data_IF_887883075636
#
_entry.id   IF_887883075636
#
_cell.length_a   1.000
_cell.length_b   1.000
_cell.length_c   1.000
_cell.angle_alpha   90.00
_cell.angle_beta   90.00
_cell.angle_gamma   90.00
#
_symmetry.space_group_name_H-M   'P 1'
#
loop_
_entity.id
_entity.type
_entity.pdbx_description
1 polymer ?
#
# COMPACT_ATOMS: atom_id res chain seq x y z
N UNK A 1 -20.20 14.64 -2.77
CA UNK A 1 -20.26 16.00 -2.64
C UNK A 1 -21.33 16.43 -3.55
N UNK A 2 -22.37 16.97 -3.00
CA UNK A 2 -24.07 17.12 -3.24
C UNK A 2 -24.63 18.52 -4.07
N UNK A 3 -23.09 19.52 -4.03
CA UNK A 3 -23.77 20.22 -5.08
C UNK A 3 -22.10 21.51 -5.10
N UNK A 4 -21.89 21.09 -6.68
CA UNK A 4 -20.31 21.39 -7.04
C UNK A 4 -20.18 22.30 -8.06
N UNK A 5 -20.03 23.45 -8.19
CA UNK A 5 -19.33 24.33 -8.74
C UNK A 5 -18.15 24.23 -9.63
N UNK A 6 -18.06 25.03 -10.88
CA UNK A 6 -16.37 25.73 -11.27
C UNK A 6 -16.10 26.73 -10.33
N UNK A 7 -14.50 26.37 -10.29
CA UNK A 7 -13.94 27.54 -9.42
C UNK A 7 -12.49 27.71 -10.07
N UNK A 8 -12.65 28.54 -11.25
CA UNK A 8 -11.65 28.63 -11.57
C UNK A 8 -10.47 27.75 -12.39
N UNK A 9 -9.71 27.77 -12.57
CA UNK A 9 -8.36 26.91 -13.10
C UNK A 9 -7.31 27.00 -12.07
N UNK A 10 -6.28 25.88 -12.02
CA UNK A 10 -4.85 25.98 -11.63
C UNK A 10 -3.67 26.37 -12.41
N UNK A 11 -2.62 26.60 -12.25
CA UNK A 11 -1.64 27.19 -12.52
C UNK A 11 -0.96 26.31 -14.08
N UNK A 12 -1.88 24.97 -13.97
CA UNK A 12 -1.32 23.93 -14.98
C UNK A 12 -2.70 24.07 -16.23
N UNK A 13 -3.51 25.27 -15.76
CA UNK A 13 -5.19 24.89 -16.52
C UNK A 13 -5.94 24.15 -16.51
N UNK A 14 -5.71 23.22 -15.06
CA UNK A 14 -6.82 22.13 -14.84
C UNK A 14 -7.74 22.73 -13.94
N UNK A 15 -9.01 22.19 -14.17
CA UNK A 15 -10.65 22.60 -13.78
C UNK A 15 -9.97 22.74 -12.35
N UNK A 16 -10.78 23.44 -11.39
CA UNK A 16 -10.90 23.16 -10.13
C UNK A 16 -12.40 23.30 -9.59
N UNK A 17 -13.00 23.01 -8.42
CA UNK A 17 -14.06 22.27 -8.55
C UNK A 17 -14.69 23.16 -7.07
N UNK A 18 -15.03 23.58 -6.29
CA UNK A 18 -15.49 23.90 -5.14
C UNK A 18 -17.26 22.78 -4.88
N UNK A 19 -17.00 22.58 -3.43
CA UNK A 19 -17.66 21.84 -3.42
C UNK A 19 -19.21 22.80 -2.51
N UNK A 20 -20.21 23.38 -2.21
CA UNK A 20 -21.06 24.50 -1.79
C UNK A 20 -21.36 24.10 -0.38
N UNK A 21 -21.85 22.88 -0.52
CA UNK A 21 -21.91 22.54 1.24
C UNK A 21 -20.60 22.47 2.11
N UNK A 22 -19.39 21.59 1.66
CA UNK A 22 -18.30 21.73 2.47
C UNK A 22 -17.39 23.05 2.30
N UNK A 23 -17.50 23.80 1.42
CA UNK A 23 -16.44 24.75 1.31
C UNK A 23 -15.16 24.51 0.57
N UNK A 24 -14.63 23.20 0.50
CA UNK A 24 -13.96 22.68 0.19
C UNK A 24 -13.56 22.99 -1.71
N UNK A 25 -12.29 22.86 -2.13
CA UNK A 25 -12.20 22.86 -3.61
C UNK A 25 -11.44 21.71 -4.00
N UNK A 26 -11.37 21.14 -4.99
CA UNK A 26 -10.45 19.74 -5.06
C UNK A 26 -10.68 20.16 -6.60
N UNK A 27 -9.51 19.18 -7.77
CA UNK A 27 -9.75 18.93 -9.32
C UNK A 27 -9.99 17.89 -9.10
N UNK A 28 -10.27 16.76 -10.45
CA UNK A 28 -10.19 15.63 -10.92
C UNK A 28 -9.31 14.89 -10.69
N UNK A 29 -8.01 15.53 -10.28
CA UNK A 29 -7.15 14.44 -9.73
C UNK A 29 -6.98 14.64 -7.94
N UNK A 30 -7.76 14.91 -7.05
CA UNK A 30 -8.15 14.84 -6.01
C UNK A 30 -8.68 13.49 -5.65
N UNK A 31 -7.74 12.97 -4.64
CA UNK A 31 -8.24 11.57 -4.56
C UNK A 31 -7.98 10.45 -4.88
N UNK A 32 -7.00 10.77 -6.00
CA UNK A 32 -6.64 10.08 -6.85
C UNK A 32 -4.78 9.59 -6.49
N UNK A 33 -4.60 8.80 -7.23
CA UNK A 33 -2.79 8.48 -6.70
C UNK A 33 -1.77 9.82 -7.11
N UNK A 34 -2.44 10.36 -8.30
CA UNK A 34 -1.47 11.39 -8.67
C UNK A 34 -2.19 12.35 -8.20
N UNK A 35 -2.57 12.62 -6.92
CA UNK A 35 -3.37 14.03 -6.25
C UNK A 35 -1.92 14.92 -5.54
N UNK A 36 -1.64 16.12 -5.98
CA UNK A 36 -1.15 16.84 -5.88
C UNK A 36 0.49 16.78 -6.29
N UNK A 37 0.51 15.69 -7.63
CA UNK A 37 1.88 15.49 -7.47
C UNK A 37 2.18 16.76 -8.99
N UNK A 38 3.23 16.88 -9.22
CA UNK A 38 3.98 17.69 -9.75
C UNK A 38 4.89 17.45 -10.91
N UNK A 39 5.16 16.23 -10.93
CA UNK A 39 5.80 14.93 -11.13
C UNK A 39 5.05 14.55 -12.78
N UNK A 40 5.90 14.22 -14.20
CA UNK A 40 5.64 13.41 -15.32
C UNK A 40 4.58 11.95 -14.95
N UNK A 41 4.01 11.81 -15.63
CA UNK A 41 3.95 10.21 -15.93
C UNK A 41 4.64 9.74 -16.00
N UNK A 42 5.10 9.44 -16.81
CA UNK A 42 6.46 8.93 -17.07
C UNK A 42 7.22 8.36 -15.63
N UNK A 43 7.94 9.71 -14.96
CA UNK A 43 8.29 9.53 -13.54
C UNK A 43 7.42 8.34 -12.46
N UNK A 44 6.56 8.46 -12.39
CA UNK A 44 5.43 7.61 -11.64
C UNK A 44 5.46 6.13 -12.72
N UNK A 45 5.57 5.45 -13.83
CA UNK A 45 5.47 4.79 -14.78
C UNK A 45 7.50 4.13 -13.85
N UNK A 46 8.37 4.49 -13.88
CA UNK A 46 9.51 4.07 -13.69
C UNK A 46 9.53 3.96 -12.29
N UNK A 47 8.76 4.65 -11.40
CA UNK A 47 8.67 4.48 -9.76
C UNK A 47 8.07 3.45 -9.53
N UNK A 48 7.02 3.06 -10.28
CA UNK A 48 5.99 1.56 -10.29
C UNK A 48 6.62 0.40 -10.35
N UNK A 49 7.35 0.29 -11.60
CA UNK A 49 8.11 -0.60 -12.52
C UNK A 49 9.49 -0.93 -10.69
N UNK A 50 9.85 0.05 -10.49
CA UNK A 50 10.88 0.02 -10.11
C UNK A 50 10.62 -0.70 -8.46
N UNK A 51 9.30 -0.17 -7.69
CA UNK A 51 8.82 -0.54 -6.45
C UNK A 51 8.46 -1.86 -7.33
N UNK A 52 7.62 -2.72 -7.91
CA UNK A 52 7.29 -3.81 -7.79
C UNK A 52 8.92 -4.61 -8.20
N UNK A 53 9.62 -4.45 -8.80
CA UNK A 53 11.06 -5.38 -8.63
C UNK A 53 11.42 -5.67 -7.66
N UNK A 54 11.40 -4.80 -6.57
CA UNK A 54 10.97 -4.68 -5.09
C UNK A 54 12.68 -4.19 -4.78
N UNK A 55 13.13 -2.91 -5.38
CA UNK A 55 14.00 -2.00 -5.18
C UNK A 55 13.98 -1.26 -3.98
N UNK A 56 14.60 -1.09 -3.50
CA UNK A 56 15.02 0.37 -2.34
C UNK A 56 14.13 1.49 -2.68
N UNK A 57 13.92 2.32 -1.74
CA UNK A 57 13.60 4.23 -1.92
C UNK A 57 14.72 4.69 -2.39
N UNK A 58 15.93 4.46 -2.32
CA UNK A 58 16.48 4.91 -2.54
C UNK A 58 17.17 5.01 -3.85
N UNK A 59 16.80 3.30 -4.37
CA UNK A 59 17.28 3.60 -5.90
C UNK A 59 15.85 3.35 -6.74
N UNK A 60 14.49 3.36 -6.21
CA UNK A 60 13.47 4.00 -6.89
C UNK A 60 13.18 5.55 -6.86
N UNK A 61 14.14 6.21 -5.89
CA UNK A 61 13.98 7.46 -6.05
C UNK A 61 15.00 7.95 -7.28
N UNK A 62 16.00 6.94 -7.58
CA UNK A 62 17.13 7.54 -8.93
C UNK A 62 16.48 7.36 -9.81
N UNK A 63 15.88 6.23 -9.91
CA UNK A 63 15.48 5.34 -11.69
C UNK A 63 14.59 6.32 -11.90
N UNK A 64 13.29 6.78 -10.61
CA UNK A 64 12.31 7.64 -10.87
C UNK A 64 12.66 9.63 -11.50
N UNK A 65 14.31 9.80 -11.10
CA UNK A 65 14.52 11.00 -10.93
C UNK A 65 13.46 12.29 -9.85
N UNK A 66 13.64 11.79 -9.01
CA UNK A 66 12.72 12.11 -7.71
C UNK A 66 13.78 11.99 -6.19
N UNK A 67 13.31 12.91 -5.61
CA UNK A 67 14.22 13.26 -4.33
C UNK A 67 13.23 11.71 -3.15
N UNK A 68 14.33 11.09 -2.19
CA UNK A 68 13.92 9.97 -1.35
C UNK A 68 12.64 10.08 -0.64
N UNK A 69 12.52 11.58 -0.34
CA UNK A 69 11.33 12.08 0.34
C UNK A 69 9.68 11.84 -0.46
N UNK A 70 10.03 12.21 -1.20
CA UNK A 70 8.75 11.99 -2.63
C UNK A 70 8.99 10.47 -3.18
N UNK A 71 10.18 9.50 -3.26
CA UNK A 71 9.87 8.34 -3.30
C UNK A 71 9.23 7.80 -1.92
N UNK A 72 9.04 7.67 -0.46
CA UNK A 72 8.77 7.31 0.39
C UNK A 72 7.67 7.59 0.23
N UNK A 73 6.88 8.74 0.20
CA UNK A 73 5.54 9.26 -0.22
C UNK A 73 4.49 8.58 -1.73
N UNK A 74 5.47 8.54 -2.16
CA UNK A 74 4.99 7.57 -3.35
C UNK A 74 4.94 6.35 -2.95
N UNK A 75 5.37 5.59 -2.11
CA UNK A 75 5.65 4.13 -1.81
C UNK A 75 4.54 3.49 -1.06
N UNK A 76 4.40 4.80 -0.09
CA UNK A 76 2.58 4.57 0.77
C UNK A 76 1.76 5.08 0.18
N UNK A 77 1.22 5.99 -1.02
CA UNK A 77 0.05 5.87 -1.76
C UNK A 77 0.35 4.70 -2.83
N UNK A 78 1.29 4.19 -3.25
CA UNK A 78 0.38 2.88 -4.11
C UNK A 78 0.19 1.77 -3.29
N UNK A 79 0.83 2.09 -2.09
CA UNK A 79 0.58 0.34 -1.15
C UNK A 79 -0.38 0.57 -0.43
N UNK A 80 -1.13 1.63 -0.54
CA UNK A 80 -2.33 2.38 0.54
C UNK A 80 -3.07 1.75 -0.57
N UNK A 81 -3.10 2.12 -2.21
CA UNK A 81 -4.30 1.28 -3.24
C UNK A 81 -4.10 -0.17 -3.31
N UNK A 82 -2.91 -0.57 -3.12
CA UNK A 82 -2.86 -1.83 -3.20
C UNK A 82 -3.60 -2.49 -2.16
N UNK A 83 -3.35 -2.36 -0.72
CA UNK A 83 -3.89 -2.72 -0.06
C UNK A 83 -5.67 -2.55 0.29
N UNK A 84 -6.35 -1.58 -0.50
CA UNK A 84 -7.49 -1.12 -0.73
C UNK A 84 -8.15 -2.25 -1.56
N UNK A 85 -7.64 -2.91 -2.75
CA UNK A 85 -7.42 -3.66 -3.57
C UNK A 85 -7.52 -4.98 -3.29
N UNK A 86 -6.57 -5.30 -1.56
CA UNK A 86 -6.71 -6.33 -1.34
C UNK A 86 -7.33 -6.88 -0.11
N UNK A 87 -7.96 -5.31 0.39
CA UNK A 87 -8.93 -5.55 1.82
C UNK A 87 -10.29 -6.05 1.57
N UNK A 88 -10.80 -5.88 0.43
CA UNK A 88 -12.28 -6.67 0.13
C UNK A 88 -12.34 -8.19 0.43
N UNK A 89 -13.03 -8.09 1.87
CA UNK A 89 -14.03 -9.40 1.71
C UNK A 89 -14.43 -10.18 1.07
N UNK A 90 -13.66 -11.21 0.17
CA UNK A 90 -13.98 -12.34 -0.12
C UNK A 90 -14.04 -13.11 0.25
N UNK A 91 -15.39 -14.11 -0.30
CA UNK A 91 -15.57 -15.44 0.42
C UNK A 91 -14.74 -15.99 -0.66
N UNK A 92 -14.37 -17.16 -0.21
CA UNK A 92 -13.92 -18.12 -1.15
C UNK A 92 -14.82 -19.41 -1.54
N UNK A 93 -15.04 -20.03 -2.76
CA UNK A 93 -16.16 -20.81 -3.26
C UNK A 93 -15.28 -22.39 -3.53
N UNK A 94 -16.08 -23.21 -3.70
CA UNK A 94 -15.34 -24.50 -4.11
C UNK A 94 -13.54 -24.61 -3.77
N UNK A 95 -13.50 -25.51 -4.51
CA UNK A 95 -11.52 -25.51 -4.63
C UNK A 95 -10.70 -24.54 -4.12
N UNK A 96 -10.31 -24.46 -3.26
CA UNK A 96 -9.09 -23.36 -2.63
C UNK A 96 -7.94 -23.84 -2.67
N UNK A 97 -6.99 -23.70 -3.32
CA UNK A 97 -5.70 -23.20 -2.91
C UNK A 97 -5.11 -22.54 -1.58
N UNK A 98 -4.04 -23.29 -1.26
CA UNK A 98 -3.96 -22.34 0.27
C UNK A 98 -2.30 -22.51 0.35
N UNK A 99 -1.43 -21.25 0.17
CA UNK A 99 -0.10 -21.71 0.37
C UNK A 99 -0.12 -20.22 1.62
N UNK A 100 1.19 -20.55 2.61
CA UNK A 100 2.03 -19.85 3.50
C UNK A 100 3.34 -19.52 3.30
N UNK A 101 3.75 -18.20 3.67
CA UNK A 101 4.91 -17.73 3.75
C UNK A 101 5.18 -17.26 5.00
N UNK A 102 6.39 -17.51 5.78
CA UNK A 102 6.67 -16.94 6.68
C UNK A 102 8.41 -16.18 6.69
N UNK A 103 8.42 -15.08 6.33
CA UNK A 103 8.97 -13.77 6.41
C UNK A 103 9.84 -13.44 7.72
N UNK A 104 10.92 -12.95 8.60
CA UNK A 104 11.78 -13.01 9.86
C UNK A 104 11.18 -11.06 9.85
N UNK A 105 10.78 -10.88 11.23
CA UNK A 105 10.74 -9.46 11.56
C UNK A 105 11.78 -9.04 11.43
N UNK A 106 12.53 -8.10 11.00
CA UNK A 106 13.74 -7.09 11.88
C UNK A 106 12.88 -5.53 11.81
N UNK A 107 13.13 -5.21 12.82
CA UNK A 107 12.48 -3.40 13.14
C UNK A 107 13.69 -2.25 12.98
N UNK A 108 13.63 -1.80 11.99
CA UNK A 108 14.75 -0.95 11.62
C UNK A 108 14.72 0.20 13.33
N UNK A 109 16.01 0.28 13.79
CA UNK A 109 16.50 1.44 14.83
C UNK A 109 16.01 1.03 16.04
N UNK A 110 15.64 -0.43 16.14
CA UNK A 110 15.30 -1.67 17.67
C UNK A 110 16.66 -2.36 17.30
N UNK A 111 17.72 -1.52 17.68
CA UNK A 111 19.11 -2.33 17.99
C UNK A 111 18.58 -3.04 19.65
N UNK A 112 17.92 -3.86 19.11
CA UNK A 112 17.85 -4.90 20.46
C UNK A 112 19.42 -5.36 20.75
N UNK A 113 19.68 -5.06 22.02
CA UNK A 113 20.93 -5.97 22.65
C UNK A 113 20.50 -7.35 22.37
N UNK A 114 20.73 -8.17 20.89
CA UNK A 114 19.77 -9.62 21.02
C UNK A 114 20.55 -10.32 21.89
N UNK A 115 20.92 -10.66 22.80
CA UNK A 115 21.33 -11.60 23.28
C UNK A 115 20.82 -12.91 22.57
N UNK A 116 21.78 -13.17 22.08
CA UNK A 116 21.93 -14.58 20.84
C UNK A 116 20.27 -15.10 20.52
N UNK A 117 19.13 -14.30 20.32
CA UNK A 117 17.99 -15.07 20.58
C UNK A 117 17.83 -16.19 19.41
N UNK A 118 18.26 -17.50 19.82
CA UNK A 118 18.44 -18.13 18.18
C UNK A 118 16.69 -18.49 17.20
N UNK A 119 17.17 -17.71 16.57
CA UNK A 119 16.08 -17.79 15.17
C UNK A 119 15.56 -19.67 15.30
N UNK A 120 14.20 -18.89 15.66
CA UNK A 120 12.92 -20.18 15.52
C UNK A 120 12.62 -20.87 14.51
N UNK A 121 12.57 -22.10 13.98
CA UNK A 121 12.13 -22.39 12.84
C UNK A 121 10.32 -22.63 12.91
N UNK A 122 9.87 -22.32 11.97
CA UNK A 122 8.63 -22.66 11.87
C UNK A 122 7.54 -21.14 11.97
N UNK A 123 6.37 -20.97 12.78
CA UNK A 123 5.61 -19.92 13.53
C UNK A 123 6.04 -19.53 14.35
N UNK A 124 6.62 -18.09 14.66
CA UNK A 124 6.95 -17.38 15.81
C UNK A 124 6.49 -15.98 16.00
N UNK A 125 6.59 -15.32 17.02
CA UNK A 125 6.54 -14.09 17.13
C UNK A 125 7.56 -12.80 16.79
N UNK A 126 8.78 -14.17 16.51
CA UNK A 126 10.51 -13.88 15.22
C UNK A 126 9.45 -13.65 13.61
N UNK A 127 8.78 -13.97 13.48
CA UNK A 127 8.12 -13.88 12.09
C UNK A 127 7.02 -13.23 11.68
N UNK A 128 6.52 -12.76 10.49
CA UNK A 128 5.10 -12.74 9.96
C UNK A 128 4.75 -13.74 8.77
N UNK A 129 4.38 -14.08 9.32
CA UNK A 129 2.86 -14.96 8.37
C UNK A 129 1.98 -14.26 7.37
N UNK A 130 2.42 -14.87 5.88
CA UNK A 130 1.81 -14.45 5.04
C UNK A 130 0.75 -15.53 4.47
N UNK A 131 -0.39 -15.37 4.32
CA UNK A 131 -1.04 -16.36 3.97
C UNK A 131 -1.98 -16.09 2.67
N UNK A 132 -1.93 -16.71 2.04
CA UNK A 132 -2.28 -16.17 0.35
C UNK A 132 -3.33 -17.26 0.52
N UNK A 133 -4.89 -17.54 -0.37
CA UNK A 133 -5.74 -18.56 -0.93
C UNK A 133 -6.23 -18.03 -1.97
N UNK A 134 -6.63 -18.55 -3.04
CA UNK A 134 -7.01 -18.48 -4.61
C UNK A 134 -8.18 -19.62 -4.74
N UNK A 135 -9.27 -19.39 -5.14
CA UNK A 135 -10.11 -20.61 -5.48
C UNK A 135 -10.30 -20.76 -6.91
N UNK A 136 -10.79 -21.75 -7.55
CA UNK A 136 -11.11 -22.05 -9.19
C UNK A 136 -12.08 -20.66 -9.48
N UNK A 137 -12.71 -19.90 -8.72
CA UNK A 137 -12.95 -18.73 -9.64
C UNK A 137 -12.42 -17.49 -9.53
N UNK A 138 -11.02 -17.69 -9.38
CA UNK A 138 -9.73 -16.43 -9.24
C UNK A 138 -10.19 -15.25 -7.98
N UNK A 139 -11.17 -15.70 -6.83
CA UNK A 139 -11.18 -15.56 -5.83
C UNK A 139 -9.81 -15.23 -4.96
N UNK A 140 -9.05 -14.17 -4.16
CA UNK A 140 -8.30 -14.00 -3.86
C UNK A 140 -7.89 -13.49 -2.34
N UNK A 141 -7.83 -13.98 -1.52
CA UNK A 141 -7.25 -13.11 -0.30
C UNK A 141 -6.10 -13.42 0.05
N UNK A 142 -5.71 -12.50 0.71
CA UNK A 142 -3.88 -12.27 1.23
C UNK A 142 -4.21 -11.80 2.79
N UNK A 143 -3.73 -12.70 3.67
CA UNK A 143 -3.82 -12.14 5.12
C UNK A 143 -2.26 -12.34 5.25
N UNK A 144 -2.36 -11.58 6.68
CA UNK A 144 -0.80 -10.74 6.85
C UNK A 144 -1.06 -10.41 8.52
N UNK A 145 -0.32 -11.41 9.08
CA UNK A 145 0.12 -11.81 10.94
C UNK A 145 0.90 -10.14 11.13
N UNK A 146 0.51 -9.20 12.06
CA UNK A 146 2.17 -8.32 12.73
C UNK A 146 3.07 -9.30 12.98
N UNK A 147 2.98 -10.28 14.07
CA UNK A 147 3.77 -11.46 14.35
C UNK A 147 3.34 -12.78 14.60
N UNK A 148 3.80 -13.72 14.36
CA UNK A 148 3.70 -15.24 15.03
C UNK A 148 2.30 -15.66 13.70
N UNK A 149 1.12 -16.62 14.64
CA UNK A 149 0.27 -16.88 13.92
C UNK A 149 -0.53 -16.17 13.36
N UNK A 150 -1.31 -16.53 12.40
CA UNK A 150 -2.65 -15.53 11.72
C UNK A 150 -3.81 -16.55 12.57
N UNK A 151 -4.16 -15.60 13.49
CA UNK A 151 -5.60 -15.77 14.62
C UNK A 151 -6.81 -15.36 13.81
N UNK A 152 -7.71 -15.86 13.68
CA UNK A 152 -9.23 -15.78 12.71
C UNK A 152 -9.72 -14.89 14.35
N UNK A 153 -9.47 -13.63 14.15
CA UNK A 153 -10.36 -12.46 14.93
C UNK A 153 -11.17 -10.98 13.65
N UNK A 154 -12.12 -10.93 13.97
CA UNK A 154 -12.54 -9.66 13.23
C UNK A 154 -12.23 -9.10 12.45
N UNK A 155 -12.33 -8.65 11.10
CA UNK A 155 -12.11 -7.46 10.51
C UNK A 155 -12.77 -6.32 11.31
N UNK A 156 -11.77 -5.24 11.97
CA UNK A 156 -11.30 -4.23 12.71
C UNK A 156 -10.77 -4.23 14.12
N UNK A 157 -9.40 -3.75 13.45
CA UNK A 157 -8.30 -3.12 14.11
C UNK A 157 -7.34 -3.15 13.35
N UNK A 158 -6.11 -2.57 12.81
CA UNK A 158 -5.69 -1.03 13.37
C UNK A 158 -5.73 -0.73 12.03
N UNK A 159 -5.79 0.66 11.92
CA UNK A 159 -5.12 1.30 11.35
C UNK A 159 -4.46 2.26 12.45
#
# INVERSE_FOLDING_TARGET
HEHIIRYGKDKNGNQRYLCKHCHKTFSPMTGTLFSYSKKKAYQWYLYMESLFRGDTIVQSAHIAGICEHTSLVWRHKILSVCASLTAKDRILDGVVYLDEKLSDVKHPGITVEDKESKKKRGISDQKRNIVCAIDEHNNKVIQVSERGRIHTKNPMSSI
#
